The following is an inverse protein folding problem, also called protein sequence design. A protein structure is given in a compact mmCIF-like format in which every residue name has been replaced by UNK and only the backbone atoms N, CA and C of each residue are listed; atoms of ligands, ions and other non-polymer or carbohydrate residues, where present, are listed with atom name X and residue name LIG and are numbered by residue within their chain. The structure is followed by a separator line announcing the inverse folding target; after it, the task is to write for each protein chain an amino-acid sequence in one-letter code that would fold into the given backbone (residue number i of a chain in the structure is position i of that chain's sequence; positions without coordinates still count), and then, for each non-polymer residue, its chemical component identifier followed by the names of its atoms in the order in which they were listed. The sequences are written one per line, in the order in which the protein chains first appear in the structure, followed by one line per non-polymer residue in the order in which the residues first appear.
data_IF_995932820456
#
_entry.id   IF_995932820456
#
_cell.length_a   1.000
_cell.length_b   1.000
_cell.length_c   1.000
_cell.angle_alpha   90.00
_cell.angle_beta   90.00
_cell.angle_gamma   90.00
#
_symmetry.space_group_name_H-M   'P 1'
#
loop_
_entity.id
_entity.type
_entity.pdbx_description
1 polymer ?
#
# COMPACT_ATOMS: atom_id res chain seq x y z
N UNK A 1 -0.66 6.05 31.85
CA UNK A 1 -2.22 6.71 30.78
C UNK A 1 -2.67 5.84 29.98
N UNK A 2 -3.52 5.42 30.39
CA UNK A 2 -4.15 4.90 28.67
C UNK A 2 -5.25 5.31 27.83
N UNK A 3 -4.76 5.55 27.10
CA UNK A 3 -5.90 6.98 26.28
C UNK A 3 -7.24 5.73 25.83
N UNK A 4 -8.17 6.32 26.43
CA UNK A 4 -9.57 5.87 26.36
C UNK A 4 -9.87 5.74 25.15
N UNK A 5 -10.27 4.96 23.88
CA UNK A 5 -10.47 5.02 22.36
C UNK A 5 -12.22 5.66 22.53
N UNK A 6 -12.06 7.31 22.07
CA UNK A 6 -13.47 7.49 21.40
C UNK A 6 -14.31 6.84 20.85
N UNK A 7 -15.79 6.06 21.81
CA UNK A 7 -16.51 5.00 21.24
C UNK A 7 -17.36 5.16 19.91
N UNK A 8 -17.10 6.56 19.28
CA UNK A 8 -18.08 7.41 18.41
C UNK A 8 -17.03 7.33 17.32
N UNK A 9 -15.49 6.72 17.22
CA UNK A 9 -14.89 6.75 16.14
C UNK A 9 -14.95 5.85 15.25
N UNK A 10 -15.99 5.93 14.13
CA UNK A 10 -16.38 5.27 13.29
C UNK A 10 -14.85 4.87 12.41
N UNK A 11 -14.29 3.93 12.28
CA UNK A 11 -13.18 3.37 11.70
C UNK A 11 -13.60 3.63 10.13
N UNK A 12 -12.69 4.35 9.75
CA UNK A 12 -12.64 5.02 8.12
C UNK A 12 -11.94 3.74 7.28
N UNK A 13 -13.11 3.78 6.95
CA UNK A 13 -13.33 2.33 5.05
C UNK A 13 -12.77 2.70 4.54
N UNK A 14 -12.45 1.54 3.62
CA UNK A 14 -11.20 1.97 2.22
C UNK A 14 -12.57 1.27 1.40
N UNK A 15 -12.66 2.83 0.76
CA UNK A 15 -13.43 3.18 -0.60
C UNK A 15 -12.73 3.25 -2.29
N UNK A 16 -11.74 3.62 -1.90
CA UNK A 16 -10.68 3.88 -2.95
C UNK A 16 -9.21 3.52 -3.00
N UNK A 17 -8.81 3.13 -3.83
CA UNK A 17 -7.42 2.83 -4.01
C UNK A 17 -6.79 2.85 -5.22
N UNK A 18 -6.36 4.65 -5.82
CA UNK A 18 -5.51 5.18 -6.47
C UNK A 18 -4.46 4.14 -6.74
N UNK A 19 -3.65 4.10 -8.09
CA UNK A 19 -2.67 3.94 -8.65
C UNK A 19 -2.28 4.77 -9.50
N UNK A 20 -0.86 5.18 -9.38
CA UNK A 20 0.25 6.07 -10.11
C UNK A 20 1.25 5.64 -10.57
N UNK A 21 1.53 5.72 -11.71
CA UNK A 21 2.79 5.59 -12.16
C UNK A 21 3.55 7.00 -12.70
N UNK A 22 4.90 6.99 -12.55
CA UNK A 22 5.67 7.95 -12.57
C UNK A 22 6.69 7.15 -13.48
N UNK A 23 6.88 7.51 -14.84
CA UNK A 23 7.70 7.28 -15.81
C UNK A 23 8.99 8.35 -15.96
N UNK A 24 10.14 7.93 -15.77
CA UNK A 24 11.69 8.61 -16.02
C UNK A 24 11.36 9.01 -17.78
N UNK A 25 12.07 10.41 -17.47
CA UNK A 25 12.17 10.83 -19.07
C UNK A 25 12.54 9.94 -20.41
N UNK A 26 12.24 9.77 -21.76
CA UNK A 26 13.21 8.75 -22.17
C UNK A 26 14.30 8.96 -22.52
N UNK A 27 15.25 10.13 -22.15
CA UNK A 27 16.49 10.39 -22.28
C UNK A 27 17.26 9.98 -21.04
N UNK A 28 16.65 9.64 -20.05
CA UNK A 28 17.18 9.15 -19.18
C UNK A 28 18.34 8.58 -19.04
N UNK A 29 19.50 8.70 -18.70
CA UNK A 29 20.37 7.80 -18.76
C UNK A 29 19.86 6.32 -17.77
N UNK A 30 19.36 6.91 -16.52
CA UNK A 30 18.84 5.30 -16.09
C UNK A 30 17.20 5.37 -16.09
N UNK A 31 16.95 4.89 -16.25
CA UNK A 31 15.19 4.28 -16.34
C UNK A 31 14.63 4.07 -14.84
N UNK A 32 14.03 4.89 -14.67
CA UNK A 32 13.41 4.75 -13.02
C UNK A 32 11.54 5.17 -12.95
N UNK A 33 11.17 3.56 -13.08
CA UNK A 33 9.99 3.72 -12.72
C UNK A 33 9.62 3.74 -11.37
N UNK A 34 8.09 4.82 -10.48
CA UNK A 34 8.05 5.28 -9.24
C UNK A 34 6.73 4.51 -9.34
N UNK A 35 5.96 3.98 -8.92
CA UNK A 35 4.82 3.25 -8.08
C UNK A 35 4.48 4.06 -6.84
N UNK A 36 3.48 4.54 -6.93
CA UNK A 36 2.18 4.67 -5.55
C UNK A 36 0.98 4.55 -5.53
N UNK A 37 0.73 3.85 -4.62
CA UNK A 37 -0.54 2.89 -4.18
C UNK A 37 -1.14 4.13 -3.20
N UNK A 38 -2.03 4.86 -3.20
CA UNK A 38 -3.06 5.39 -1.95
C UNK A 38 -4.66 5.21 -2.05
N UNK A 39 -4.57 4.21 -0.64
CA UNK A 39 -5.97 3.47 -0.14
C UNK A 39 -6.58 5.28 0.53
N UNK A 40 -7.86 5.65 0.25
CA UNK A 40 -8.76 6.23 0.74
C UNK A 40 -10.56 6.47 1.22
N UNK A 41 -10.40 6.92 2.01
CA UNK A 41 -11.88 6.56 2.87
C UNK A 41 -13.10 7.70 2.30
N UNK A 42 -14.35 7.29 2.65
CA UNK A 42 -15.43 7.91 2.54
C UNK A 42 -14.93 9.28 2.86
N UNK A 43 -14.50 9.91 4.07
CA UNK A 43 -14.23 11.66 4.39
C UNK A 43 -12.88 12.26 3.39
N UNK A 44 -12.72 11.44 2.68
CA UNK A 44 -11.80 11.88 1.46
C UNK A 44 -10.31 13.33 1.67
N UNK A 45 -10.62 13.37 2.85
CA UNK A 45 -9.78 14.39 4.11
C UNK A 45 -7.62 13.93 3.84
N UNK A 46 -7.98 12.64 3.59
CA UNK A 46 -6.50 12.06 3.99
C UNK A 46 -6.39 10.61 3.70
N UNK A 47 -5.48 10.18 2.64
CA UNK A 47 -4.88 8.60 2.25
C UNK A 47 -5.12 8.05 4.10
N UNK A 48 -5.47 6.75 3.96
CA UNK A 48 -5.66 6.02 5.00
C UNK A 48 -4.37 5.28 5.40
N UNK A 49 -3.59 4.92 3.79
CA UNK A 49 -2.15 4.53 3.71
C UNK A 49 -1.80 5.01 2.49
N UNK A 50 -0.25 5.19 2.64
CA UNK A 50 0.33 5.36 0.89
C UNK A 50 1.67 4.47 1.15
N UNK A 51 1.53 3.80 -0.04
CA UNK A 51 2.25 2.68 -0.33
C UNK A 51 3.75 3.09 -1.77
N UNK A 52 4.70 2.96 -2.03
CA UNK A 52 5.34 3.62 -3.14
C UNK A 52 6.47 2.37 -3.22
N UNK A 53 6.94 2.13 -4.98
CA UNK A 53 7.75 1.40 -4.82
C UNK A 53 8.76 2.00 -6.03
N UNK A 54 9.93 1.72 -6.18
CA UNK A 54 10.72 1.86 -7.06
C UNK A 54 11.31 0.84 -7.73
N UNK A 55 11.06 1.26 -8.96
CA UNK A 55 11.96 -0.01 -10.34
C UNK A 55 13.17 0.48 -10.92
N UNK A 56 14.33 0.40 -11.41
CA UNK A 56 15.42 0.43 -11.83
C UNK A 56 15.29 -0.47 -13.04
N UNK A 57 16.04 -0.15 -14.01
CA UNK A 57 16.27 -1.22 -15.49
C UNK A 57 16.64 -2.01 -15.56
N UNK A 58 17.33 -2.35 -14.19
CA UNK A 58 18.23 -3.71 -14.02
C UNK A 58 16.89 -4.83 -13.54
N UNK A 59 16.12 -4.47 -12.34
CA UNK A 59 15.06 -4.77 -11.63
C UNK A 59 13.94 -5.44 -12.39
N UNK A 60 13.67 -4.69 -13.57
CA UNK A 60 12.85 -5.38 -14.38
C UNK A 60 12.86 -6.55 -14.98
N UNK A 61 14.14 -7.03 -15.02
CA UNK A 61 14.39 -8.26 -15.80
C UNK A 61 14.52 -8.97 -15.20
N UNK A 62 14.57 -8.79 -13.52
CA UNK A 62 14.58 -10.02 -12.33
C UNK A 62 12.62 -10.60 -12.14
N UNK A 63 11.82 -10.28 -12.81
CA UNK A 63 10.88 -10.63 -12.37
C UNK A 63 9.93 -10.01 -11.22
N UNK A 64 10.42 -8.80 -10.40
CA UNK A 64 9.96 -7.53 -10.23
C UNK A 64 9.07 -6.74 -10.60
N UNK A 65 8.29 -6.72 -11.18
CA UNK A 65 7.07 -6.18 -12.44
C UNK A 65 6.40 -4.97 -11.71
N UNK A 66 5.92 -4.02 -11.92
CA UNK A 66 5.33 -2.95 -11.61
C UNK A 66 3.85 -3.72 -11.53
N UNK A 67 3.75 -4.89 -12.52
CA UNK A 67 2.07 -5.48 -12.24
C UNK A 67 2.28 -6.06 -10.91
N UNK A 68 3.32 -7.21 -10.27
CA UNK A 68 3.08 -7.38 -9.32
C UNK A 68 3.02 -7.10 -8.14
N UNK A 69 3.55 -6.14 -7.79
CA UNK A 69 3.15 -4.89 -6.98
C UNK A 69 1.99 -4.61 -7.01
N UNK A 70 1.26 -4.03 -8.27
CA UNK A 70 -0.22 -3.47 -8.13
C UNK A 70 -1.26 -4.67 -7.79
N UNK A 71 -0.62 -5.79 -8.28
CA UNK A 71 -1.49 -7.21 -8.36
C UNK A 71 -1.85 -7.53 -6.70
N UNK A 72 -0.68 -7.19 -6.11
CA UNK A 72 -0.71 -7.42 -4.98
C UNK A 72 -1.44 -6.73 -3.80
N UNK A 73 -0.98 -5.28 -3.78
CA UNK A 73 -1.98 -4.52 -3.20
C UNK A 73 -3.61 -4.16 -3.74
N UNK A 74 -3.84 -4.53 -4.98
CA UNK A 74 -5.24 -4.78 -5.18
C UNK A 74 -5.82 -6.39 -4.45
N UNK A 75 -5.21 -7.07 -4.65
CA UNK A 75 -5.54 -8.31 -3.31
C UNK A 75 -6.08 -7.97 -2.12
N UNK A 76 -4.54 -7.39 -1.59
CA UNK A 76 -5.14 -6.48 -0.56
C UNK A 76 -6.37 -5.52 0.35
N UNK A 77 -6.37 -4.67 -1.08
CA UNK A 77 -7.83 -3.98 -1.21
C UNK A 77 -8.69 -4.72 -1.07
N UNK A 78 -8.43 -5.99 -2.09
CA UNK A 78 -10.18 -6.10 -1.92
C UNK A 78 -10.69 -6.79 -1.21
N UNK A 79 -9.87 -7.83 -0.13
CA UNK A 79 -9.76 -9.12 0.34
C UNK A 79 -9.88 -8.59 2.17
N UNK A 80 -9.20 -7.73 2.64
CA UNK A 80 -8.86 -7.40 3.79
C UNK A 80 -9.21 -5.95 3.51
N UNK A 81 -9.49 -5.11 2.95
CA UNK A 81 -9.80 -3.27 3.17
C UNK A 81 -9.18 -2.71 3.98
N UNK A 82 -7.59 -2.79 4.13
CA UNK A 82 -6.65 -2.30 5.27
C UNK A 82 -7.01 -0.92 5.30
N UNK A 83 -7.46 -0.32 6.56
CA UNK A 83 -7.73 1.39 6.64
C UNK A 83 -6.81 2.26 6.98
N UNK A 84 -5.34 0.76 7.53
CA UNK A 84 -3.66 1.47 7.73
C UNK A 84 -2.82 1.23 7.77
N UNK A 85 -1.43 2.32 7.20
CA UNK A 85 -0.34 1.09 6.73
C UNK A 85 -0.10 -0.15 7.39
N UNK A 86 -0.33 -0.08 8.71
CA UNK A 86 0.26 -1.26 9.30
C UNK A 86 -0.77 -2.38 8.78
N UNK A 87 -1.97 -2.12 8.51
CA UNK A 87 -3.48 -3.35 8.26
C UNK A 87 -2.70 -3.66 6.80
N UNK A 88 -2.48 -2.87 5.72
CA UNK A 88 -1.96 -3.09 4.81
C UNK A 88 -0.76 -4.17 4.62
N UNK A 89 0.64 -3.74 5.28
CA UNK A 89 1.99 -4.67 5.70
C UNK A 89 1.41 -5.63 6.21
N UNK A 90 0.35 -5.77 6.94
CA UNK A 90 -0.11 -6.97 7.65
C UNK A 90 -0.78 -7.97 6.21
N UNK A 91 -1.65 -7.45 5.77
CA UNK A 91 -2.44 -7.96 4.62
C UNK A 91 -1.02 -8.36 3.37
N UNK A 92 -0.29 -7.64 2.93
CA UNK A 92 0.83 -7.93 1.99
C UNK A 92 1.96 -9.16 2.60
N UNK A 93 2.33 -9.13 3.76
CA UNK A 93 3.02 -10.39 4.01
C UNK A 93 2.25 -11.27 4.72
N UNK A 94 1.24 -12.03 4.45
CA UNK A 94 0.56 -13.02 4.64
C UNK A 94 -0.34 -13.18 6.10
N UNK A 95 0.01 -11.89 7.44
CA UNK A 95 -0.75 -11.97 8.46
C UNK A 95 -0.01 -12.94 9.60
N UNK A 96 1.54 -13.83 9.13
CA UNK A 96 2.44 -14.61 9.82
C UNK A 96 3.34 -13.81 10.44
N UNK A 97 3.34 -13.07 10.13
CA UNK A 97 4.62 -11.94 11.02
C UNK A 97 4.05 -11.05 12.35
N UNK A 98 2.87 -12.05 12.95
CA UNK A 98 2.54 -10.86 14.22
C UNK A 98 1.90 -12.34 14.94
N UNK A 99 1.98 -13.33 14.96
CA UNK A 99 1.69 -14.23 15.89
C UNK A 99 2.60 -14.65 17.10
N UNK A 100 4.13 -14.27 16.40
CA UNK A 100 5.36 -15.01 17.30
C UNK A 100 5.18 -13.18 18.68
N UNK A 101 4.38 -12.38 18.62
CA UNK A 101 4.26 -10.93 19.52
C UNK A 101 3.27 -11.01 20.46
N UNK A 102 2.27 -12.28 20.41
CA UNK A 102 1.10 -12.13 21.16
C UNK A 102 0.55 -12.82 22.06
N UNK A 103 1.41 -13.70 22.34
CA UNK A 103 1.66 -15.24 23.22
C UNK A 103 2.87 -14.85 24.29
#
# INVERSE_FOLDING_TARGET
MTRQANPYHVPHRLTEVRFTLQLSHPDAEVPVIVGLAQGSGETKRTSLWTESNIWTGEEAGQGNVAADWVHHIALAALQDRPNTSARLVFSLTGGMGLQDTLF
#
